data_IF_748129913280
#
_entry.id   IF_748129913280
#
_cell.length_a   1.000
_cell.length_b   1.000
_cell.length_c   1.000
_cell.angle_alpha   90.00
_cell.angle_beta   90.00
_cell.angle_gamma   90.00
#
_symmetry.space_group_name_H-M   'P 1'
#
loop_
_entity.id
_entity.type
_entity.pdbx_description
1 polymer ?
#
# COMPACT_ATOMS: atom_id res chain seq x y z
N UNK A 1 9.95 12.65 -9.98
CA UNK A 1 10.54 11.56 -9.13
C UNK A 1 10.21 10.89 -10.61
N UNK A 2 9.95 10.53 -11.76
CA UNK A 2 10.37 10.16 -12.76
C UNK A 2 11.70 10.29 -13.35
N UNK A 3 11.82 11.70 -13.27
CA UNK A 3 13.49 12.04 -13.66
C UNK A 3 14.52 11.56 -12.72
N UNK A 4 13.94 11.06 -11.75
CA UNK A 4 14.84 10.02 -10.51
C UNK A 4 15.40 8.91 -11.11
N UNK A 5 14.67 8.07 -12.08
CA UNK A 5 14.37 7.02 -12.26
C UNK A 5 13.47 5.68 -11.43
N UNK A 6 12.61 5.80 -11.03
CA UNK A 6 12.08 4.89 -10.17
C UNK A 6 11.03 4.70 -10.84
N UNK A 7 11.09 3.16 -10.49
CA UNK A 7 10.11 2.21 -11.55
C UNK A 7 8.93 1.93 -11.54
N UNK A 8 8.28 2.50 -9.39
CA UNK A 8 7.05 2.71 -9.96
C UNK A 8 6.23 4.33 -9.13
N UNK A 9 5.28 4.66 -9.46
CA UNK A 9 4.59 6.14 -8.87
C UNK A 9 3.49 5.46 -8.21
N UNK A 10 2.81 5.38 -7.04
CA UNK A 10 1.44 5.27 -6.39
C UNK A 10 1.12 7.00 -5.93
N UNK A 11 0.00 6.78 -6.37
CA UNK A 11 -0.82 8.23 -6.00
C UNK A 11 -1.93 7.57 -5.34
N UNK A 12 -2.01 8.53 -3.81
CA UNK A 12 -3.22 7.78 -3.33
C UNK A 12 -4.35 9.28 -2.58
N UNK A 13 -5.45 9.04 -1.94
CA UNK A 13 -5.84 10.21 -1.48
C UNK A 13 -4.71 10.84 -0.08
N UNK A 14 -3.84 10.36 0.31
CA UNK A 14 -3.26 11.11 1.41
C UNK A 14 -2.20 12.00 1.04
N UNK A 15 -1.49 11.44 -0.55
CA UNK A 15 -0.79 12.49 -1.47
C UNK A 15 -1.67 14.08 -1.54
N UNK A 16 -2.72 14.04 -1.34
CA UNK A 16 -2.98 15.14 -1.67
C UNK A 16 -4.10 16.29 -0.35
N UNK A 17 -3.68 15.49 0.41
CA UNK A 17 -3.87 16.24 2.35
C UNK A 17 -2.29 16.01 2.52
N UNK A 18 -1.15 15.51 2.42
CA UNK A 18 0.33 15.85 2.28
C UNK A 18 0.88 17.07 1.85
N UNK A 19 0.20 17.24 0.64
CA UNK A 19 0.62 18.78 -0.20
C UNK A 19 -0.26 19.90 0.98
N UNK A 20 -1.02 19.91 1.36
CA UNK A 20 -1.88 20.62 2.58
C UNK A 20 -0.82 20.60 4.22
N UNK A 21 0.18 19.58 3.56
CA UNK A 21 1.21 20.24 5.27
C UNK A 21 0.16 19.24 6.10
N UNK A 22 -0.75 18.07 5.77
CA UNK A 22 -1.19 17.29 6.77
C UNK A 22 -0.33 15.46 7.05
N UNK A 23 -0.36 14.81 8.53
CA UNK A 23 -0.07 13.67 7.97
C UNK A 23 -0.42 12.44 7.53
N UNK A 24 0.18 11.87 7.12
CA UNK A 24 -0.24 10.17 6.23
C UNK A 24 -1.98 9.42 7.21
N UNK A 25 -1.88 9.90 7.98
CA UNK A 25 -3.24 9.68 8.75
C UNK A 25 -4.52 10.14 8.15
N UNK A 26 -4.16 11.71 7.86
CA UNK A 26 -5.34 12.05 7.24
C UNK A 26 -5.91 11.49 6.29
N UNK A 27 -5.59 10.49 5.37
CA UNK A 27 -6.03 9.51 4.22
C UNK A 27 -7.03 8.34 5.08
N UNK A 28 -7.10 8.52 6.38
CA UNK A 28 -7.61 7.32 6.92
C UNK A 28 -8.78 7.85 7.91
N UNK A 29 -8.98 9.47 7.52
CA UNK A 29 -9.99 9.97 8.25
C UNK A 29 -11.11 10.68 7.56
N UNK A 30 -12.00 10.82 8.08
CA UNK A 30 -13.62 11.26 6.96
C UNK A 30 -13.29 12.73 6.53
N UNK A 31 -12.34 13.36 6.28
CA UNK A 31 -11.76 14.01 5.02
C UNK A 31 -12.28 14.06 3.62
N UNK A 32 -13.22 13.06 3.18
CA UNK A 32 -13.29 13.03 1.80
C UNK A 32 -13.76 11.41 1.75
N UNK A 33 -14.38 11.40 0.05
CA UNK A 33 -14.08 9.72 -0.27
C UNK A 33 -12.75 9.65 -1.06
N UNK A 34 -11.83 8.96 -0.44
CA UNK A 34 -10.79 8.36 -1.08
C UNK A 34 -10.50 8.00 -2.27
N UNK A 35 -11.98 6.92 -2.98
CA UNK A 35 -11.36 6.95 -4.32
C UNK A 35 -11.87 7.19 -4.99
N UNK A 36 -12.89 8.59 -4.66
CA UNK A 36 -13.42 10.03 -5.72
C UNK A 36 -11.97 10.85 -5.46
N UNK A 37 -10.96 11.00 -5.15
CA UNK A 37 -9.82 11.27 -4.70
C UNK A 37 -9.33 11.24 -5.56
N UNK A 38 -8.27 9.62 -5.22
CA UNK A 38 -7.88 9.47 -6.32
C UNK A 38 -7.82 9.35 -8.06
N UNK A 39 -9.22 9.57 -8.32
CA UNK A 39 -9.43 9.49 -9.27
C UNK A 39 -9.55 11.08 -9.90
N UNK A 40 -9.90 12.03 -9.00
CA UNK A 40 -9.31 12.99 -9.74
C UNK A 40 -8.18 13.40 -9.54
N UNK A 41 -7.18 13.12 -8.87
CA UNK A 41 -5.56 12.76 -9.01
C UNK A 41 -4.99 12.77 -9.89
N UNK A 42 -5.61 11.54 -10.42
CA UNK A 42 -5.61 10.95 -12.19
C UNK A 42 -5.05 11.78 -13.39
N UNK A 43 -5.93 13.16 -13.54
CA UNK A 43 -5.62 14.02 -13.96
C UNK A 43 -4.99 15.11 -14.07
N UNK A 44 -4.14 14.54 -12.99
CA UNK A 44 -2.99 15.67 -12.62
C UNK A 44 -1.92 15.17 -12.39
N UNK A 45 -1.99 13.78 -12.63
CA UNK A 45 -0.60 12.72 -12.47
C UNK A 45 -0.32 12.23 -13.66
N UNK A 46 -1.49 11.23 -14.37
CA UNK A 46 -1.02 10.70 -15.58
C UNK A 46 -0.74 11.43 -16.66
N UNK A 47 -1.10 13.03 -16.77
CA UNK A 47 -0.87 13.71 -17.37
C UNK A 47 0.49 14.40 -17.26
N UNK A 48 1.33 13.98 -16.38
CA UNK A 48 2.62 14.77 -16.20
C UNK A 48 3.43 13.25 -16.18
N UNK A 49 3.08 12.45 -16.32
CA UNK A 49 3.99 11.36 -16.21
C UNK A 49 4.08 10.16 -17.50
N UNK A 50 5.35 10.40 -18.33
CA UNK A 50 5.52 10.07 -19.69
C UNK A 50 5.86 8.40 -19.89
N UNK A 51 6.52 7.72 -18.69
CA UNK A 51 6.79 6.42 -18.86
C UNK A 51 6.67 5.21 -17.53
N UNK A 52 7.15 6.23 -16.51
CA UNK A 52 6.52 5.25 -15.36
C UNK A 52 5.43 4.52 -14.90
N UNK A 53 5.21 3.34 -14.86
CA UNK A 53 3.35 3.23 -14.08
C UNK A 53 2.84 3.90 -13.30
N UNK A 54 2.08 4.28 -13.08
CA UNK A 54 0.90 5.13 -12.05
C UNK A 54 0.38 3.97 -11.45
N UNK A 55 0.31 3.71 -10.21
CA UNK A 55 -0.54 2.78 -9.36
C UNK A 55 -1.31 3.68 -8.66
N UNK A 56 -2.93 3.17 -8.62
CA UNK A 56 -4.52 4.28 -7.55
C UNK A 56 -3.71 3.35 -6.46
N UNK A 57 -4.09 4.08 -5.41
CA UNK A 57 -4.49 3.74 -3.60
C UNK A 57 -5.83 4.03 -3.68
N UNK A 58 -6.41 2.30 -3.31
CA UNK A 58 -7.58 2.21 -3.42
C UNK A 58 -8.54 2.11 -2.52
N UNK A 59 -9.77 2.46 -1.62
CA UNK A 59 -10.30 2.14 -0.19
C UNK A 59 -10.95 0.87 -0.65
N UNK A 60 -10.18 -0.67 -0.29
CA UNK A 60 -11.31 -1.38 -0.87
C UNK A 60 -12.38 -1.75 0.16
N UNK A 61 -12.13 -1.10 1.12
CA UNK A 61 -13.70 -1.08 2.20
C UNK A 61 -14.43 -0.38 2.20
N UNK A 62 -14.76 0.40 0.72
CA UNK A 62 -15.63 1.52 0.39
C UNK A 62 -16.78 1.09 0.59
N UNK A 63 -18.23 0.70 0.92
CA UNK A 63 -19.41 0.27 0.66
C UNK A 63 -20.15 0.79 -0.30
N UNK A 64 -19.46 2.04 -0.77
CA UNK A 64 -20.46 2.57 -2.22
C UNK A 64 -19.54 2.17 -3.44
N UNK A 65 -18.16 1.70 -3.38
CA UNK A 65 -17.56 1.37 -4.50
C UNK A 65 -17.98 0.12 -4.82
N UNK A 66 -18.72 -0.24 -6.14
CA UNK A 66 -18.90 -1.24 -7.68
C UNK A 66 -17.10 -2.11 -7.80
N UNK A 67 -16.99 -2.42 -6.82
CA UNK A 67 -15.50 -2.86 -6.89
C UNK A 67 -14.76 -3.15 -8.57
N UNK A 68 -15.88 -4.02 -9.22
CA UNK A 68 -15.12 -4.76 -10.51
C UNK A 68 -15.08 -3.53 -11.60
N UNK A 69 -16.55 -2.08 -10.90
CA UNK A 69 -16.43 -0.94 -11.81
C UNK A 69 -15.59 -0.26 -12.43
N UNK A 70 -15.02 0.25 -10.94
CA UNK A 70 -14.29 0.74 -10.50
C UNK A 70 -12.63 0.95 -10.46
N UNK A 71 -12.41 -0.73 -10.90
CA UNK A 71 -10.77 -1.16 -10.84
C UNK A 71 -10.98 -1.26 -12.72
N UNK A 72 -11.96 -1.37 -13.84
CA UNK A 72 -12.13 -0.99 -14.86
C UNK A 72 -12.22 0.39 -15.28
N UNK A 73 -12.68 1.46 -14.26
CA UNK A 73 -12.77 2.64 -15.00
C UNK A 73 -11.14 3.63 -14.54
N UNK A 74 -10.54 3.14 -13.33
CA UNK A 74 -8.96 3.15 -13.28
C UNK A 74 -8.27 2.84 -14.05
N UNK A 75 -8.35 1.38 -15.09
CA UNK A 75 -7.65 0.59 -16.03
C UNK A 75 -7.75 1.49 -17.41
N UNK A 76 -8.91 2.33 -17.52
CA UNK A 76 -9.44 2.74 -18.64
C UNK A 76 -8.93 4.54 -18.63
N UNK A 77 -8.96 5.37 -17.46
CA UNK A 77 -7.77 6.56 -17.17
C UNK A 77 -6.31 5.96 -17.59
N UNK A 78 -6.45 4.82 -17.50
CA UNK A 78 -4.57 4.65 -17.53
C UNK A 78 -3.61 4.44 -16.27
N UNK A 79 -4.02 4.09 -15.46
CA UNK A 79 -3.82 3.24 -13.86
C UNK A 79 -3.23 1.94 -14.54
N UNK A 80 -1.60 1.51 -14.09
CA UNK A 80 -0.89 0.31 -14.11
C UNK A 80 -1.78 -0.34 -13.17
N UNK A 81 -2.11 -0.51 -12.36
CA UNK A 81 -2.42 -1.04 -11.05
C UNK A 81 -2.74 -0.46 -9.75
N UNK A 82 -3.05 -0.93 -8.65
CA UNK A 82 -3.38 -0.58 -7.63
C UNK A 82 -2.50 -1.09 -6.28
N UNK A 83 -2.63 -0.44 -5.31
CA UNK A 83 -2.71 -0.32 -4.08
C UNK A 83 -3.30 -0.63 -3.43
N UNK A 84 -4.03 -1.16 -1.67
CA UNK A 84 -4.69 -1.02 -0.88
C UNK A 84 -4.81 0.15 0.16
N UNK A 85 -4.41 1.38 -0.28
CA UNK A 85 -5.09 2.35 0.40
C UNK A 85 -5.45 3.26 0.48
N UNK A 86 -6.44 3.47 1.32
CA UNK A 86 -6.30 3.24 2.82
C UNK A 86 -6.98 2.15 3.38
N UNK A 87 -6.49 1.43 4.28
CA UNK A 87 -6.44 0.06 4.34
C UNK A 87 -6.59 0.47 5.91
N UNK A 88 -7.49 -0.84 6.36
CA UNK A 88 -8.05 -1.37 7.38
C UNK A 88 -6.34 -1.68 8.16
N UNK A 89 -5.49 -2.23 7.82
CA UNK A 89 -4.34 -2.53 8.58
C UNK A 89 -3.42 -1.79 9.26
N UNK A 90 -3.44 -0.43 9.26
CA UNK A 90 -3.23 0.71 9.97
C UNK A 90 -3.97 0.58 11.09
N UNK A 91 -5.07 0.00 11.48
CA UNK A 91 -6.30 -0.05 12.80
C UNK A 91 -5.90 -1.41 13.76
N UNK A 92 -5.47 -0.69 14.69
CA UNK A 92 -5.05 -2.47 15.72
C UNK A 92 -6.44 -1.75 16.92
N UNK A 93 -6.22 -2.80 17.55
CA UNK A 93 -7.13 -3.11 19.12
C UNK A 93 -8.18 -3.38 18.72
N UNK A 94 -9.32 -2.42 19.89
CA UNK A 94 -10.59 -2.65 19.57
C UNK A 94 -11.14 -2.26 18.34
N UNK A 95 -10.78 -1.10 17.78
CA UNK A 95 -11.37 -0.91 17.02
C UNK A 95 -11.21 -1.71 15.61
N UNK A 96 -9.71 -1.85 15.03
CA UNK A 96 -9.90 -2.95 14.55
C UNK A 96 -10.87 -4.65 14.34
N UNK A 97 -10.71 -4.73 15.54
CA UNK A 97 -11.77 -6.49 16.03
C UNK A 97 -13.56 -6.00 15.36
N UNK A 98 -13.70 -4.46 15.92
CA UNK A 98 -14.74 -4.05 15.86
C UNK A 98 -14.88 -3.74 14.01
N UNK A 99 -14.17 -3.62 13.33
CA UNK A 99 -13.93 -3.42 11.76
C UNK A 99 -14.26 -4.67 11.33
N UNK A 100 -14.02 -5.70 11.63
CA UNK A 100 -13.49 -7.17 11.40
C UNK A 100 -14.94 -7.88 11.71
N UNK A 101 -15.03 -7.53 12.69
CA UNK A 101 -16.52 -7.78 13.03
C UNK A 101 -18.31 -7.63 12.55
N UNK A 102 -18.14 -6.09 12.20
CA UNK A 102 -18.95 -5.76 11.39
C UNK A 102 -18.91 -5.42 9.64
N UNK A 103 -18.15 -6.67 9.34
CA UNK A 103 -17.64 -6.68 7.89
C UNK A 103 -17.17 -5.34 6.56
N UNK A 104 -16.47 -4.47 7.74
CA UNK A 104 -15.37 -3.36 7.23
C UNK A 104 -14.08 -3.85 7.39
N UNK A 105 -13.76 -5.29 7.39
CA UNK A 105 -12.26 -5.76 7.99
C UNK A 105 -11.45 -6.00 6.78
N UNK A 106 -10.22 -6.14 6.79
CA UNK A 106 -9.06 -6.19 6.03
C UNK A 106 -9.20 -7.40 4.64
N UNK A 107 -10.00 -8.54 5.06
CA UNK A 107 -10.88 -9.10 3.83
C UNK A 107 -11.25 -8.73 2.57
N UNK A 108 -11.75 -7.55 2.67
CA UNK A 108 -12.38 -7.01 1.77
C UNK A 108 -11.34 -5.96 0.93
N UNK A 109 -9.99 -5.72 1.31
CA UNK A 109 -8.77 -5.27 0.49
C UNK A 109 -8.15 -6.58 -0.03
N UNK A 110 -8.44 -8.05 0.42
CA UNK A 110 -7.78 -9.20 -0.20
C UNK A 110 -8.60 -9.41 -1.18
N UNK A 111 -10.35 -9.74 -1.14
CA UNK A 111 -10.90 -9.46 -2.45
C UNK A 111 -10.68 -8.41 -3.81
N UNK A 112 -10.25 -6.86 -3.06
CA UNK A 112 -9.60 -6.29 -3.89
C UNK A 112 -8.75 -6.66 -4.81
N UNK A 113 -7.69 -7.63 -4.23
CA UNK A 113 -6.66 -7.91 -4.77
C UNK A 113 -6.52 -8.78 -5.96
N UNK A 114 -7.54 -9.85 -5.45
CA UNK A 114 -7.79 -10.68 -6.53
C UNK A 114 -8.25 -10.29 -7.52
N UNK A 115 -9.75 -9.52 -7.49
CA UNK A 115 -10.34 -8.97 -8.18
C UNK A 115 -9.38 -7.83 -9.33
N UNK A 116 -8.49 -7.45 -8.84
CA UNK A 116 -7.44 -6.63 -9.93
C UNK A 116 -6.64 -7.11 -10.52
N UNK A 117 -5.70 -8.46 -9.70
CA UNK A 117 -5.48 -9.92 -10.51
C UNK A 117 -6.41 -10.19 -11.85
N UNK A 118 -7.12 -10.23 -11.47
CA UNK A 118 -8.22 -11.09 -12.59
C UNK A 118 -8.18 -9.90 -13.70
N UNK A 119 -8.43 -9.11 -13.64
CA UNK A 119 -8.39 -7.49 -14.59
C UNK A 119 -6.54 -7.26 -15.01
N UNK A 120 -6.14 -7.96 -14.62
CA UNK A 120 -4.51 -7.91 -15.12
C UNK A 120 -4.18 -6.33 -14.78
N UNK A 121 -4.30 -6.11 -13.99
CA UNK A 121 -3.76 -4.71 -13.30
C UNK A 121 -2.25 -5.01 -12.14
N UNK A 122 -1.54 -4.72 -12.19
CA UNK A 122 -0.69 -4.55 -11.20
C UNK A 122 -1.40 -4.30 -9.94
N UNK A 123 -0.77 -5.14 -8.93
CA UNK A 123 -1.00 -5.52 -7.49
C UNK A 123 0.05 -5.57 -6.43
N UNK A 124 0.02 -4.03 -5.77
CA UNK A 124 1.42 -3.58 -4.68
C UNK A 124 0.54 -3.31 -3.21
N UNK A 125 -0.48 -4.49 -2.73
CA UNK A 125 -0.95 -4.29 -1.78
C UNK A 125 0.41 -4.53 -0.69
N UNK A 126 -0.58 -3.41 0.40
CA UNK A 126 0.31 -3.56 2.01
C UNK A 126 0.21 -4.27 2.81
N UNK A 127 1.18 -5.26 3.03
CA UNK A 127 0.51 -6.00 4.67
C UNK A 127 1.69 -5.57 5.59
N UNK A 128 0.65 -5.99 6.87
CA UNK A 128 1.47 -5.75 8.11
C UNK A 128 1.49 -6.86 9.13
N UNK A 129 1.19 -8.19 8.99
CA UNK A 129 2.02 -9.35 9.49
C UNK A 129 1.85 -10.23 8.54
N UNK A 130 2.66 -11.54 8.73
CA UNK A 130 2.99 -12.66 8.01
C UNK A 130 1.49 -13.23 7.25
N UNK A 131 -0.04 -13.50 7.98
CA UNK A 131 -0.73 -13.70 7.40
C UNK A 131 -1.55 -13.35 6.57
N UNK A 132 -1.45 -11.87 6.52
CA UNK A 132 -2.06 -10.64 5.73
C UNK A 132 -0.83 -10.87 4.19
N UNK A 133 0.61 -11.36 4.63
CA UNK A 133 1.49 -11.24 3.63
C UNK A 133 1.06 -12.70 2.33
N UNK A 134 0.47 -13.77 3.34
CA UNK A 134 0.20 -15.33 2.54
C UNK A 134 -1.18 -14.86 1.61
N UNK A 135 -2.28 -14.14 2.78
CA UNK A 135 -3.69 -14.03 2.53
C UNK A 135 -3.33 -13.55 0.83
N UNK A 136 -2.75 -12.02 0.71
CA UNK A 136 -2.58 -11.17 -0.51
C UNK A 136 -2.03 -11.81 -1.79
N UNK A 137 -0.67 -12.87 -1.17
CA UNK A 137 -0.07 -13.59 -1.70
C UNK A 137 -0.97 -15.05 -2.79
N UNK A 138 -1.69 -15.15 -2.19
CA UNK A 138 -2.92 -16.41 -2.52
C UNK A 138 -3.94 -15.69 -3.25
N UNK A 139 -4.15 -14.06 -3.05
CA UNK A 139 -5.09 -13.66 -3.68
C UNK A 139 -4.45 -13.34 -5.22
N UNK A 140 -3.17 -13.25 -5.51
CA UNK A 140 -2.49 -12.85 -6.42
C UNK A 140 -1.97 -12.08 -6.84
N UNK A 141 -1.68 -10.95 -5.38
CA UNK A 141 -0.36 -9.95 -5.33
C UNK A 141 0.78 -10.13 -5.89
N UNK A 142 0.72 -9.30 -7.19
CA UNK A 142 2.48 -9.38 -8.06
C UNK A 142 3.54 -8.85 -6.62
N UNK A 143 3.47 -8.20 -5.92
CA UNK A 143 4.60 -7.33 -5.01
C UNK A 143 3.77 -7.38 -4.01
N UNK A 144 4.32 -7.74 -2.78
CA UNK A 144 3.94 -7.44 -1.39
C UNK A 144 4.70 -6.21 -0.82
N UNK A 145 4.22 -5.51 0.09
CA UNK A 145 5.09 -4.31 0.82
C UNK A 145 4.24 -4.38 1.73
N UNK A 146 5.97 -5.12 2.78
CA UNK A 146 5.92 -5.32 3.79
C UNK A 146 6.12 -3.87 4.60
N UNK A 147 4.64 -3.79 5.53
CA UNK A 147 4.34 -2.26 6.02
C UNK A 147 5.06 -1.86 7.18
N UNK A 148 5.81 -1.13 7.82
CA UNK A 148 6.58 -0.68 9.12
C UNK A 148 6.05 0.22 10.09
N UNK A 149 4.72 0.33 9.52
CA UNK A 149 4.18 1.43 10.66
C UNK A 149 4.35 3.26 9.52
N UNK A 150 4.22 4.43 10.74
CA UNK A 150 3.90 5.74 9.75
C UNK A 150 5.59 6.06 9.81
N UNK A 151 5.37 6.47 8.95
CA UNK A 151 7.05 7.68 8.72
C UNK A 151 7.16 8.48 10.02
N UNK A 152 8.59 7.71 10.47
CA UNK A 152 8.93 8.54 11.84
C UNK A 152 9.79 9.91 11.61
N UNK A 153 10.19 10.01 10.10
CA UNK A 153 10.94 11.76 9.60
C UNK A 153 10.10 12.43 9.77
N UNK A 154 11.13 14.06 10.05
CA UNK A 154 9.98 15.33 9.09
C UNK A 154 9.08 15.86 10.80
N UNK A 155 8.56 16.78 10.29
CA UNK A 155 7.68 17.68 10.90
C UNK A 155 6.69 17.30 11.02
N UNK A 156 6.04 16.38 10.63
CA UNK A 156 4.81 15.47 11.21
C UNK A 156 4.82 13.81 11.05
N UNK A 157 6.22 13.36 11.40
CA UNK A 157 6.47 12.63 11.65
C UNK A 157 5.83 11.43 12.75
N UNK A 158 5.66 10.28 13.35
CA UNK A 158 5.18 9.14 14.39
C UNK A 158 6.32 9.58 15.02
N UNK A 159 5.88 9.38 16.43
CA UNK A 159 6.91 9.31 17.66
C UNK A 159 7.23 7.36 17.44
N UNK A 160 5.83 6.69 17.88
CA UNK A 160 5.59 5.26 17.99
C UNK A 160 6.05 4.37 16.66
N UNK A 161 7.37 3.88 17.05
CA UNK A 161 7.75 3.04 15.73
C UNK A 161 8.65 1.89 16.37
N UNK A 162 8.70 1.07 15.24
CA UNK A 162 9.92 -0.15 15.47
C UNK A 162 11.06 0.16 15.31
N UNK A 163 12.21 -0.20 15.53
CA UNK A 163 13.34 0.34 15.31
C UNK A 163 13.87 -0.43 14.41
N UNK A 164 15.14 -0.69 13.72
CA UNK A 164 15.34 -1.04 12.30
C UNK A 164 15.54 -2.35 12.36
N UNK A 165 16.56 -3.33 13.33
CA UNK A 165 16.67 -4.08 13.53
C UNK A 165 15.12 -4.95 13.97
N UNK A 166 14.16 -4.43 14.21
CA UNK A 166 12.88 -5.00 14.59
C UNK A 166 12.43 -5.24 13.24
N UNK A 167 12.25 -3.70 12.12
CA UNK A 167 11.79 -3.99 11.02
C UNK A 167 12.38 -5.28 10.01
N UNK A 168 13.69 -5.41 9.76
CA UNK A 168 14.80 -6.47 9.37
C UNK A 168 13.69 -7.67 9.97
N UNK A 169 13.91 -8.63 11.08
CA UNK A 169 13.12 -9.36 11.20
C UNK A 169 11.73 -9.72 10.90
N UNK A 170 10.51 -8.72 11.48
CA UNK A 170 9.02 -8.95 10.64
C UNK A 170 9.09 -8.74 8.96
N UNK A 171 10.12 -8.08 8.23
CA UNK A 171 10.37 -8.40 6.67
C UNK A 171 10.90 -9.44 6.59
N UNK A 172 11.77 -9.84 6.59
CA UNK A 172 12.14 -11.65 6.61
C UNK A 172 11.33 -12.38 6.76
N UNK A 173 10.60 -12.38 7.95
CA UNK A 173 9.01 -13.05 8.23
C UNK A 173 8.17 -13.08 7.19
N UNK A 174 7.52 -12.25 6.90
CA UNK A 174 6.65 -11.76 6.14
C UNK A 174 7.17 -11.87 4.58
N UNK A 175 8.17 -11.77 3.99
CA UNK A 175 8.80 -12.84 2.87
C UNK A 175 8.91 -14.13 3.00
N UNK A 176 9.53 -14.64 4.09
CA UNK A 176 8.96 -16.39 4.10
C UNK A 176 7.33 -16.86 3.73
N UNK A 177 6.41 -16.12 4.86
CA UNK A 177 5.31 -16.18 4.30
C UNK A 177 4.77 -16.10 3.16
N UNK A 178 5.14 -14.58 1.94
CA UNK A 178 4.96 -14.83 1.03
C UNK A 178 5.66 -15.81 0.24
N UNK A 179 6.68 -15.89 0.22
CA UNK A 179 6.94 -16.84 -0.65
C UNK A 179 6.87 -18.30 -0.28
N UNK A 180 6.58 -18.55 0.99
CA UNK A 180 5.92 -20.21 1.18
C UNK A 180 4.70 -20.43 0.15
N UNK A 181 3.78 -19.37 0.06
CA UNK A 181 2.49 -19.25 -1.28
C UNK A 181 3.53 -19.48 -2.58
N UNK A 182 3.91 -18.15 -3.00
CA UNK A 182 4.42 -18.43 -4.49
C UNK A 182 6.13 -17.93 -3.92
N UNK A 183 6.46 -18.66 -4.84
CA UNK A 183 8.04 -17.99 -4.45
C UNK A 183 9.18 -16.82 -5.51
N UNK A 184 8.08 -16.79 -6.17
CA UNK A 184 8.58 -15.33 -7.19
C UNK A 184 7.97 -13.84 -6.72
N UNK A 185 7.24 -14.00 -5.57
CA UNK A 185 6.61 -13.15 -5.17
C UNK A 185 7.60 -11.79 -5.03
N UNK A 186 7.76 -10.34 -5.25
CA UNK A 186 8.46 -9.35 -5.34
C UNK A 186 7.97 -9.09 -3.86
N UNK A 187 9.23 -8.71 -3.25
CA UNK A 187 8.75 -8.20 -1.24
C UNK A 187 9.75 -6.59 -1.40
N UNK A 188 8.97 -5.75 -1.48
CA UNK A 188 9.35 -4.29 -0.69
C UNK A 188 8.99 -4.08 0.71
N UNK A 189 10.28 -3.45 1.24
CA UNK A 189 9.86 -2.91 2.22
C UNK A 189 9.59 -1.30 2.65
N UNK A 190 8.30 -1.00 3.19
CA UNK A 190 8.10 0.64 3.64
C UNK A 190 7.70 0.88 5.20
N UNK A 191 8.06 1.93 5.17
CA UNK A 191 7.41 3.28 6.01
C UNK A 191 8.10 2.85 7.70
N UNK A 192 7.42 3.36 8.78
CA UNK A 192 7.80 3.27 9.91
C UNK A 192 9.21 4.31 9.98
N UNK A 193 10.65 3.73 10.72
CA UNK A 193 11.40 4.00 10.64
C UNK A 193 12.83 4.09 9.36
N UNK A 194 11.87 3.20 8.39
CA UNK A 194 12.48 3.13 6.86
C UNK A 194 12.16 4.97 6.04
N UNK A 195 12.46 5.32 6.66
CA UNK A 195 12.21 6.97 6.13
C UNK A 195 13.24 7.96 5.23
N UNK A 196 14.83 7.24 5.38
CA UNK A 196 15.63 7.94 4.31
C UNK A 196 16.49 6.99 3.53
N UNK A 197 16.85 7.10 2.67
CA UNK A 197 17.73 6.40 1.64
C UNK A 197 18.72 5.63 2.64
N UNK A 198 19.53 6.03 3.78
CA UNK A 198 20.47 5.00 4.42
C UNK A 198 19.52 4.23 5.48
N UNK A 199 18.54 4.40 6.09
CA UNK A 199 17.71 3.17 6.30
C UNK A 199 17.38 2.12 5.67
N UNK A 200 16.66 2.44 4.46
CA UNK A 200 16.49 1.54 3.43
C UNK A 200 17.88 0.97 3.06
N UNK A 201 19.12 1.23 2.38
CA UNK A 201 19.89 0.57 3.01
C UNK A 201 20.50 -0.48 3.89
N UNK A 202 20.55 -0.24 4.62
CA UNK A 202 20.50 -1.12 6.05
C UNK A 202 19.98 -2.43 6.23
N UNK A 203 18.44 -1.88 5.78
CA UNK A 203 17.45 -3.31 5.56
C UNK A 203 17.88 -3.75 4.57
N UNK A 204 18.31 -3.64 3.20
CA UNK A 204 18.21 -4.44 2.27
C UNK A 204 19.91 -4.70 2.49
N UNK A 205 20.83 -4.29 2.79
CA UNK A 205 21.90 -5.16 3.38
C UNK A 205 21.76 -6.07 4.23
N UNK A 206 21.10 -6.10 5.38
CA UNK A 206 20.31 -7.57 5.94
C UNK A 206 18.95 -8.42 5.55
N UNK A 207 18.80 -7.68 4.39
CA UNK A 207 17.82 -8.89 3.41
C UNK A 207 17.85 -8.78 2.22
N UNK A 208 19.50 -9.58 1.94
CA UNK A 208 19.68 -9.47 0.21
C UNK A 208 18.32 -10.50 -0.93
N UNK A 209 17.51 -10.79 0.09
CA UNK A 209 16.53 -11.70 -0.77
C UNK A 209 15.08 -10.82 -0.85
N UNK A 210 14.97 -9.17 -0.42
CA UNK A 210 13.83 -8.80 -0.98
C UNK A 210 14.19 -7.86 -2.06
N UNK A 211 13.36 -7.32 -2.96
CA UNK A 211 13.60 -6.80 -4.42
C UNK A 211 13.62 -5.24 -4.24
#
# INVERSE_FOLDING_TARGET
EEAGGIDLIVIYNSGRYRMAGRGSLAGLMPYGNANHIVREMAYEVLTAVEKTPVLAGVCGTDPFMIRRHFLNELKDLGFAGIQNFPTVGLIDGVFRANLEETGMGFGLEIDLVAEAHELDLLTTPYAFDCKQAEELTKAGADIIVAHMGLTTSGTIGAHTALTLDQCVTLIAEMTAAARSVRSDVLVLCHGGPIAMPADADYVLRKLPQID
#
